data_IF_105365510655
#
_entry.id   IF_105365510655
#
_cell.length_a   1.000
_cell.length_b   1.000
_cell.length_c   1.000
_cell.angle_alpha   90.00
_cell.angle_beta   90.00
_cell.angle_gamma   90.00
#
_symmetry.space_group_name_H-M   'P 1'
#
loop_
_entity.id
_entity.type
_entity.pdbx_description
1 polymer ?
#
# COMPACT_ATOMS: atom_id res chain seq x y z
N UNK A 1 -5.80 -22.55 -3.41
CA UNK A 1 -6.46 -21.18 -4.31
C UNK A 1 -5.24 -20.64 -4.86
N UNK A 2 -6.08 -20.49 -6.63
CA UNK A 2 -5.58 -19.81 -7.48
C UNK A 2 -5.51 -18.57 -7.96
N UNK A 3 -4.99 -17.99 -8.69
CA UNK A 3 -5.38 -16.57 -9.50
C UNK A 3 -6.74 -16.95 -10.40
N UNK A 4 -7.23 -17.58 -10.76
CA UNK A 4 -8.32 -18.05 -11.07
C UNK A 4 -9.43 -17.99 -10.28
N UNK A 5 -9.05 -18.23 -9.30
CA UNK A 5 -10.59 -18.17 -8.14
C UNK A 5 -10.71 -16.80 -7.33
N UNK A 6 -9.89 -15.93 -7.64
CA UNK A 6 -9.34 -14.45 -7.03
C UNK A 6 -9.75 -13.44 -8.18
N UNK A 7 -9.73 -13.56 -9.36
CA UNK A 7 -10.10 -12.92 -10.72
C UNK A 7 -11.15 -11.84 -10.69
N UNK A 8 -12.38 -12.55 -10.13
CA UNK A 8 -13.40 -11.73 -9.98
C UNK A 8 -13.86 -11.52 -8.60
N UNK A 9 -12.92 -11.36 -7.74
CA UNK A 9 -13.17 -11.25 -6.42
C UNK A 9 -12.77 -9.46 -6.00
N UNK A 10 -13.32 -8.20 -5.49
CA UNK A 10 -13.09 -7.26 -5.31
C UNK A 10 -12.03 -7.28 -4.57
N UNK A 11 -11.20 -5.80 -4.99
CA UNK A 11 -9.46 -6.30 -4.71
C UNK A 11 -9.09 -6.75 -3.54
N UNK A 12 -9.13 -6.76 -1.86
CA UNK A 12 -8.64 -7.03 -0.90
C UNK A 12 -9.01 -8.58 -0.74
N UNK A 13 -10.29 -8.62 -1.33
CA UNK A 13 -10.61 -10.11 -1.16
C UNK A 13 -9.52 -11.00 -2.27
N UNK A 14 -9.74 -10.41 -3.14
CA UNK A 14 -8.04 -10.89 -4.31
C UNK A 14 -6.83 -10.89 -4.13
N UNK A 15 -6.62 -9.79 -3.08
CA UNK A 15 -5.17 -10.19 -2.64
C UNK A 15 -5.23 -11.28 -1.77
N UNK A 16 -6.11 -11.16 -0.84
CA UNK A 16 -5.71 -12.38 0.27
C UNK A 16 -5.75 -13.55 -0.03
N UNK A 17 -6.58 -13.87 -1.08
CA UNK A 17 -6.65 -15.37 -1.69
C UNK A 17 -5.25 -15.69 -1.99
N UNK A 18 -4.55 -14.76 -3.00
CA UNK A 18 -3.43 -14.75 -3.23
C UNK A 18 -2.25 -15.35 -2.32
N UNK A 19 -1.90 -14.31 -1.32
CA UNK A 19 -1.55 -14.41 -0.27
C UNK A 19 -1.29 -15.47 0.34
N UNK A 20 -2.65 -16.08 0.82
CA UNK A 20 -3.07 -17.46 1.29
C UNK A 20 -2.42 -18.55 0.39
N UNK A 21 -2.46 -18.37 -0.24
CA UNK A 21 -1.48 -19.16 -1.65
C UNK A 21 -0.60 -19.17 -1.59
N UNK A 22 0.30 -18.25 -1.63
CA UNK A 22 1.77 -18.12 -1.65
C UNK A 22 2.06 -18.64 -0.13
N UNK A 23 1.02 -18.60 0.82
CA UNK A 23 1.88 -18.91 2.43
C UNK A 23 1.42 -20.72 2.35
N UNK A 24 0.69 -21.11 1.86
CA UNK A 24 0.63 -22.75 1.57
C UNK A 24 1.40 -22.98 0.66
N UNK A 25 1.93 -22.71 0.07
CA UNK A 25 2.80 -22.95 -1.13
C UNK A 25 4.28 -22.79 -0.38
N UNK A 26 5.06 -21.80 -0.11
CA UNK A 26 5.82 -21.72 0.85
C UNK A 26 5.67 -22.27 2.09
N UNK A 27 6.51 -23.01 2.35
CA UNK A 27 6.33 -23.84 3.86
C UNK A 27 7.67 -23.11 4.95
N UNK A 28 6.95 -22.07 4.86
CA UNK A 28 8.32 -21.22 5.69
C UNK A 28 7.35 -20.21 7.40
N UNK A 29 7.28 -20.84 8.30
CA UNK A 29 6.76 -19.95 9.39
C UNK A 29 6.67 -18.82 8.83
N UNK A 30 8.09 -17.97 9.21
CA UNK A 30 8.50 -16.50 8.93
C UNK A 30 8.39 -16.17 7.99
N UNK A 31 7.17 -16.80 6.67
CA UNK A 31 7.18 -15.82 5.28
C UNK A 31 5.38 -15.25 5.83
N UNK A 32 5.69 -14.11 5.63
CA UNK A 32 4.69 -12.93 6.02
C UNK A 32 4.53 -12.66 4.66
N UNK A 33 3.42 -12.84 3.55
CA UNK A 33 3.20 -12.72 2.20
C UNK A 33 2.26 -10.95 1.92
N UNK A 34 2.91 -10.61 1.26
CA UNK A 34 2.06 -9.13 0.93
C UNK A 34 2.08 -8.86 -0.88
N UNK A 35 0.88 -8.21 -1.07
CA UNK A 35 0.85 -8.18 -2.21
C UNK A 35 0.40 -6.86 -1.93
N UNK A 36 0.57 -5.48 -2.61
CA UNK A 36 0.32 -4.36 -2.85
C UNK A 36 -1.12 -4.19 -3.54
N UNK A 37 -2.07 -3.58 -3.25
CA UNK A 37 -3.11 -3.58 -3.84
C UNK A 37 -2.70 -2.29 -5.20
N UNK A 38 -2.87 -2.89 -6.48
CA UNK A 38 -2.44 -2.52 -7.92
C UNK A 38 -1.39 -1.60 -7.58
N UNK A 39 -0.67 -0.59 -7.80
CA UNK A 39 0.80 -0.42 -8.23
C UNK A 39 1.12 0.56 -6.91
N UNK A 40 2.29 0.77 -6.38
CA UNK A 40 2.99 1.13 -5.43
C UNK A 40 2.79 2.84 -5.33
N UNK A 41 2.57 3.51 -6.65
CA UNK A 41 2.06 4.89 -6.44
C UNK A 41 0.57 4.95 -5.86
N UNK A 42 -0.45 3.89 -5.48
CA UNK A 42 -1.52 4.32 -5.17
C UNK A 42 -0.80 4.58 -3.46
N UNK A 43 -0.36 4.51 -2.78
CA UNK A 43 0.36 4.70 -1.54
C UNK A 43 0.46 6.20 -1.41
N UNK A 44 1.02 7.18 -2.85
CA UNK A 44 1.08 8.32 -2.71
C UNK A 44 -0.06 9.35 -2.28
N UNK A 45 -1.38 8.89 -2.58
CA UNK A 45 -2.51 9.22 -2.14
C UNK A 45 -3.20 9.18 -0.65
N UNK A 46 -2.00 8.58 0.05
CA UNK A 46 -2.49 8.78 1.23
C UNK A 46 -2.59 10.04 2.06
N UNK A 47 -1.61 10.59 1.85
CA UNK A 47 -0.90 12.36 1.56
C UNK A 47 -0.66 12.95 0.23
N UNK A 48 -1.68 13.42 -0.19
CA UNK A 48 -1.12 14.21 -1.37
C UNK A 48 -0.88 16.11 -1.02
N UNK A 49 -0.80 16.32 0.42
CA UNK A 49 -0.13 17.64 0.62
C UNK A 49 1.49 17.17 0.73
N UNK A 50 1.51 16.12 0.71
CA UNK A 50 3.26 16.04 0.97
C UNK A 50 3.64 15.55 -0.99
N UNK A 51 2.92 15.13 -1.90
CA UNK A 51 2.59 15.46 -3.13
C UNK A 51 3.21 16.84 -3.77
N UNK A 52 1.91 17.42 -3.15
CA UNK A 52 1.87 19.13 -3.80
C UNK A 52 2.95 20.19 -3.31
N UNK A 53 3.40 19.50 -1.98
CA UNK A 53 4.89 20.46 -1.39
C UNK A 53 6.09 19.91 -1.81
N UNK A 54 6.39 18.81 -2.83
CA UNK A 54 7.38 18.31 -3.51
C UNK A 54 7.31 18.34 -4.75
N UNK A 55 6.29 18.41 -4.96
CA UNK A 55 6.09 19.10 -6.97
C UNK A 55 5.67 20.40 -6.46
N UNK A 56 5.31 20.84 -6.00
CA UNK A 56 5.01 22.54 -6.46
C UNK A 56 3.47 22.77 -7.21
N UNK A 57 2.67 21.56 -6.75
CA UNK A 57 1.86 21.34 -7.76
C UNK A 57 0.64 22.43 -8.09
N UNK A 58 0.63 22.84 -9.22
CA UNK A 58 -0.91 24.09 -9.38
C UNK A 58 -1.69 23.24 -8.77
N UNK A 59 -2.68 24.03 -8.26
CA UNK A 59 -4.39 23.94 -7.44
C UNK A 59 -5.12 22.75 -8.49
N UNK A 60 -5.10 23.34 -9.75
CA UNK A 60 -5.63 22.39 -10.97
C UNK A 60 -5.30 21.06 -10.60
N UNK A 61 -4.06 20.62 -11.12
CA UNK A 61 -3.19 19.15 -10.93
C UNK A 61 -3.52 18.58 -9.45
N UNK A 62 -3.47 19.47 -8.17
CA UNK A 62 -3.36 19.06 -6.80
C UNK A 62 -5.35 18.08 -6.66
N UNK A 63 -6.28 19.06 -7.00
CA UNK A 63 -7.39 19.13 -7.94
C UNK A 63 -8.15 17.75 -8.36
N UNK A 64 -7.45 17.48 -9.43
CA UNK A 64 -7.49 16.09 -10.41
C UNK A 64 -7.01 15.15 -9.42
N UNK A 65 -5.87 14.94 -8.94
CA UNK A 65 -5.65 13.91 -7.84
C UNK A 65 -6.83 13.94 -6.50
N UNK A 66 -6.92 14.70 -6.40
CA UNK A 66 -8.06 14.16 -4.85
C UNK A 66 -9.86 13.98 -5.07
N UNK A 67 -10.05 14.69 -6.49
CA UNK A 67 -10.73 13.97 -7.59
C UNK A 67 -10.85 12.43 -7.86
N UNK A 68 -9.84 11.76 -7.80
CA UNK A 68 -9.33 10.77 -8.24
C UNK A 68 -9.51 10.30 -7.12
N UNK A 69 -9.10 10.26 -5.65
CA UNK A 69 -9.14 9.73 -4.66
C UNK A 69 -10.72 9.62 -3.80
N UNK A 70 -11.38 11.03 -3.77
CA UNK A 70 -12.91 10.88 -3.89
C UNK A 70 -13.83 10.00 -4.05
N UNK A 71 -13.42 9.91 -5.47
CA UNK A 71 -14.08 8.42 -6.33
C UNK A 71 -13.73 6.95 -5.74
N UNK A 72 -12.41 6.45 -5.52
CA UNK A 72 -12.39 5.12 -4.56
C UNK A 72 -12.72 5.36 -2.93
N UNK A 73 -13.76 6.77 -2.85
CA UNK A 73 -14.29 7.01 -1.46
C UNK A 73 -12.79 7.48 -0.15
N UNK A 74 -12.08 7.92 -0.68
CA UNK A 74 -11.11 8.29 -0.26
C UNK A 74 -10.01 7.27 0.30
N UNK A 75 -10.03 6.14 -0.48
CA UNK A 75 -9.26 5.07 -0.02
C UNK A 75 -7.94 4.91 -1.02
N UNK A 76 -6.76 4.94 -0.05
CA UNK A 76 -5.80 5.30 -1.17
C UNK A 76 -5.34 4.14 -1.93
N UNK A 77 -5.63 2.91 -1.45
CA UNK A 77 -5.29 1.20 -1.54
C UNK A 77 -6.27 0.93 -2.43
N UNK A 78 -7.15 1.76 -3.04
CA UNK A 78 -8.55 1.49 -4.28
C UNK A 78 -8.55 2.11 -4.92
N UNK A 79 -7.13 3.66 -5.11
CA UNK A 79 -7.12 4.21 -6.50
C UNK A 79 -6.53 3.34 -7.15
N UNK A 80 -7.54 2.48 -8.75
CA UNK A 80 -7.37 2.18 -9.56
C UNK A 80 -8.73 2.14 -10.24
N UNK A 81 -8.39 2.26 -11.38
CA UNK A 81 -9.49 1.83 -12.99
C UNK A 81 -9.21 1.38 -13.90
N UNK A 82 -7.88 0.50 -13.96
CA UNK A 82 -7.85 -0.86 -15.22
C UNK A 82 -6.96 0.67 -15.70
N UNK A 83 -6.27 -0.15 -17.22
CA UNK A 83 -5.37 0.42 -17.90
C UNK A 83 -4.79 1.72 -18.17
N UNK A 84 -6.12 2.53 -18.05
CA UNK A 84 -5.75 3.97 -17.94
C UNK A 84 -6.00 4.97 -17.03
N UNK A 85 -6.48 4.36 -15.73
CA UNK A 85 -6.51 4.83 -14.56
C UNK A 85 -5.84 4.35 -13.30
N UNK A 86 -4.57 3.43 -13.60
CA UNK A 86 -3.57 3.12 -12.68
C UNK A 86 -3.07 4.61 -11.70
N UNK A 87 -2.53 4.29 -10.59
CA UNK A 87 -2.13 5.15 -9.88
C UNK A 87 -1.28 5.72 -10.33
N UNK A 88 0.09 5.12 -11.34
CA UNK A 88 0.85 5.48 -11.89
C UNK A 88 0.86 6.52 -13.18
N UNK A 89 0.02 6.20 -13.76
CA UNK A 89 -0.64 6.92 -14.58
C UNK A 89 -1.73 8.22 -14.28
N UNK A 90 -2.29 7.99 -13.24
CA UNK A 90 -2.89 9.35 -12.48
C UNK A 90 -1.44 10.15 -11.92
N UNK A 91 -0.28 9.92 -11.29
CA UNK A 91 0.32 11.00 -10.44
C UNK A 91 1.17 11.11 -12.30
N UNK A 92 1.58 10.62 -13.32
CA UNK A 92 2.13 10.95 -14.33
C UNK A 92 1.24 12.32 -15.16
N UNK A 93 0.21 11.61 -15.15
CA UNK A 93 -0.56 13.02 -15.76
C UNK A 93 -0.77 14.59 -14.98
N UNK A 94 -0.47 14.40 -13.55
CA UNK A 94 -0.40 15.09 -12.62
C UNK A 94 1.00 16.18 -12.60
N UNK A 95 1.88 15.05 -12.71
CA UNK A 95 3.21 15.32 -12.63
C UNK A 95 4.15 15.25 -13.64
N UNK A 96 4.25 16.09 -14.26
CA UNK A 96 5.56 15.50 -15.54
C UNK A 96 6.50 15.48 -15.12
N UNK A 97 7.44 13.91 -15.38
CA UNK A 97 8.68 13.43 -15.72
C UNK A 97 9.00 13.02 -14.68
N UNK A 98 7.92 12.25 -13.48
CA UNK A 98 7.57 11.76 -12.65
C UNK A 98 8.28 10.69 -12.59
N UNK A 99 8.77 10.07 -11.86
CA UNK A 99 9.92 8.95 -11.64
C UNK A 99 9.47 8.41 -10.68
N UNK A 100 9.57 6.83 -10.67
CA UNK A 100 9.36 5.89 -9.24
C UNK A 100 10.04 6.37 -8.19
N UNK A 101 11.15 6.26 -8.31
CA UNK A 101 12.35 6.78 -7.07
C UNK A 101 12.16 8.15 -6.31
N UNK A 102 11.45 9.09 -7.31
CA UNK A 102 11.04 9.94 -6.38
C UNK A 102 10.06 10.11 -5.44
N UNK A 103 8.75 9.40 -5.93
CA UNK A 103 7.85 8.68 -5.27
C UNK A 103 8.42 7.69 -3.65
N UNK A 104 9.28 7.39 -3.42
CA UNK A 104 10.15 6.58 -2.60
C UNK A 104 10.38 7.73 -1.67
N UNK A 105 10.70 9.22 -2.31
CA UNK A 105 11.19 10.00 -0.96
C UNK A 105 10.10 10.80 -1.02
N UNK A 106 8.78 10.99 -1.74
CA UNK A 106 7.64 11.17 -1.01
C UNK A 106 7.29 10.54 -0.38
N UNK A 107 7.46 9.28 -0.06
CA UNK A 107 6.81 8.30 0.83
C UNK A 107 7.45 8.66 2.64
N UNK A 108 8.63 8.56 1.88
CA UNK A 108 9.28 8.84 3.39
C UNK A 108 8.88 10.31 3.60
N UNK A 109 8.05 10.92 3.24
CA UNK A 109 7.88 12.38 3.96
C UNK A 109 6.67 12.11 4.45
N UNK A 110 5.24 11.52 4.02
CA UNK A 110 4.36 10.91 4.31
C UNK A 110 4.68 10.19 5.33
N UNK A 111 5.47 9.70 5.48
CA UNK A 111 5.48 8.21 6.55
C UNK A 111 5.04 7.26 7.08
N UNK A 112 5.52 6.73 8.58
CA UNK A 112 4.81 5.47 8.47
C UNK A 112 3.16 5.45 8.89
N UNK A 113 3.13 6.15 10.09
CA UNK A 113 2.29 6.79 11.08
C UNK A 113 1.37 6.88 9.48
N UNK A 114 1.39 7.61 8.68
CA UNK A 114 0.68 8.17 7.93
C UNK A 114 -0.10 7.15 7.14
N UNK A 115 0.68 6.25 6.51
CA UNK A 115 -0.03 5.47 5.66
C UNK A 115 -0.15 4.19 6.82
N UNK A 116 0.36 4.05 7.49
CA UNK A 116 -0.68 2.66 8.52
C UNK A 116 -2.18 3.03 8.84
N UNK A 117 -2.64 4.29 8.56
CA UNK A 117 -3.90 5.19 9.10
C UNK A 117 -4.81 4.82 7.81
N UNK A 118 -3.96 5.27 6.66
CA UNK A 118 -5.00 5.17 5.38
C UNK A 118 -4.69 4.15 4.57
N UNK A 119 -3.76 3.09 4.50
CA UNK A 119 -3.68 2.21 3.78
C UNK A 119 -4.06 0.83 4.74
N UNK A 120 -5.18 0.18 4.90
CA UNK A 120 -5.71 -1.20 5.78
C UNK A 120 -4.54 -2.05 5.15
N UNK A 121 -4.53 -2.75 4.18
CA UNK A 121 -4.13 -3.63 4.07
C UNK A 121 -2.00 -3.57 4.37
N UNK A 122 -1.86 -2.46 3.95
CA UNK A 122 -0.19 -2.16 4.58
C UNK A 122 -0.61 -2.59 5.94
N UNK A 123 -1.33 -1.38 6.28
CA UNK A 123 -1.61 -1.93 8.15
C UNK A 123 -1.24 -3.23 8.37
N UNK A 124 -2.33 -4.36 7.93
CA UNK A 124 -2.43 -5.42 8.42
C UNK A 124 -1.42 -6.11 8.19
N UNK A 125 -1.01 -5.52 7.28
CA UNK A 125 0.76 -6.80 7.37
C UNK A 125 1.49 -6.49 7.85
N UNK A 126 1.90 -5.08 8.03
CA UNK A 126 2.54 -4.33 9.31
C UNK A 126 2.58 -4.85 10.59
N UNK A 127 0.90 -5.27 11.36
CA UNK A 127 0.90 -5.36 12.34
C UNK A 127 1.67 -7.37 12.45
N UNK A 128 0.91 -8.01 11.47
CA UNK A 128 1.55 -9.57 11.16
C UNK A 128 2.52 -9.25 11.91
N UNK A 129 3.93 -8.42 10.55
CA UNK A 129 5.23 -8.41 11.28
C UNK A 129 5.63 -8.26 12.86
N UNK A 130 4.81 -6.96 13.38
CA UNK A 130 5.51 -6.95 14.74
C UNK A 130 4.97 -7.89 15.38
N UNK A 131 3.76 -8.60 15.01
CA UNK A 131 3.28 -9.90 16.36
C UNK A 131 4.45 -10.83 16.20
N UNK A 132 5.03 -11.08 15.01
CA UNK A 132 6.40 -12.28 14.88
C UNK A 132 6.77 -11.78 15.68
N UNK A 133 7.56 -10.61 15.35
CA UNK A 133 9.00 -9.97 15.87
C UNK A 133 8.61 -9.66 17.46
N UNK A 134 7.27 -9.51 17.95
CA UNK A 134 7.60 -9.37 19.49
C UNK A 134 7.20 -10.35 20.19
N UNK A 135 6.88 -11.83 19.81
CA UNK A 135 6.71 -12.87 20.26
C UNK A 135 7.89 -13.97 20.08
N UNK A 136 8.92 -13.12 19.88
CA UNK A 136 10.83 -13.66 20.10
C UNK A 136 11.11 -13.28 21.61
N UNK A 137 10.19 -12.42 22.21
CA UNK A 137 10.71 -11.56 23.13
C UNK A 137 10.25 -12.00 25.03
N UNK A 138 9.21 -12.72 24.22
CA UNK A 138 8.57 -12.90 25.80
C UNK A 138 9.54 -14.89 25.83
N UNK A 139 10.39 -15.20 25.53
CA UNK A 139 10.65 -16.59 25.71
C UNK A 139 11.90 -16.60 26.61
N UNK A 140 12.60 -15.43 26.72
CA UNK A 140 14.47 -14.89 27.28
C UNK A 140 13.94 -14.04 28.74
N UNK A 141 13.05 -14.82 29.68
CA UNK A 141 12.81 -14.13 31.01
C UNK A 141 11.91 -14.94 31.87
N UNK A 142 12.56 -15.81 32.13
CA UNK A 142 12.65 -16.87 33.40
C UNK A 142 14.36 -18.12 33.88
N UNK A 143 15.27 -17.23 34.09
CA UNK A 143 16.12 -18.30 34.34
C UNK A 143 16.17 -17.65 36.28
N UNK A 144 15.27 -17.55 36.97
CA UNK A 144 15.45 -17.60 38.42
C UNK A 144 16.59 -18.59 38.92
N UNK A 145 17.51 -18.05 39.71
CA UNK A 145 18.31 -18.80 40.06
C UNK A 145 17.53 -19.72 41.81
#
# INVERSE_FOLDING_TARGET
PSYEEAKEKEPYSKVAIIEEGLRQTISNQNFIPYIQLHEFEALLFADLAKVEDYFQLKPAKLNGLKKVLTQHKGNPELVNGGVNTAPSKQIKTAIDGYRKIVGVEILKGIGLATLRSRCKHFNEWLQKIEMELGGEGSALGCVTQ
#
